data_IF_430902271856
#
_entry.id   IF_430902271856
#
_cell.length_a   1.000
_cell.length_b   1.000
_cell.length_c   1.000
_cell.angle_alpha   90.00
_cell.angle_beta   90.00
_cell.angle_gamma   90.00
#
_symmetry.space_group_name_H-M   'P 1'
#
loop_
_entity.id
_entity.type
_entity.pdbx_description
1 polymer ?
#
# COMPACT_ATOMS: atom_id res chain seq x y z
N UNK A 1 40.21 -35.86 57.70
CA UNK A 1 39.34 -35.68 56.26
C UNK A 1 38.88 -34.54 55.55
N UNK A 2 39.99 -33.60 55.58
CA UNK A 2 39.59 -32.28 54.91
C UNK A 2 40.43 -32.17 53.47
N UNK A 3 39.99 -32.46 52.12
CA UNK A 3 40.69 -31.97 51.24
C UNK A 3 40.18 -32.26 49.65
N UNK A 4 38.35 -32.25 50.10
CA UNK A 4 37.93 -32.45 48.48
C UNK A 4 37.37 -30.84 47.89
N UNK A 5 37.11 -30.22 48.58
CA UNK A 5 36.49 -28.73 48.24
C UNK A 5 37.23 -27.58 47.53
N UNK A 6 38.02 -27.91 46.96
CA UNK A 6 39.41 -27.28 46.09
C UNK A 6 39.13 -27.19 44.83
N UNK A 7 38.38 -28.25 44.50
CA UNK A 7 38.06 -28.63 42.76
C UNK A 7 36.95 -27.85 41.88
N UNK A 8 36.14 -27.15 42.73
CA UNK A 8 34.86 -26.64 42.48
C UNK A 8 34.76 -25.63 41.91
N UNK A 9 35.48 -24.30 42.78
CA UNK A 9 35.75 -22.93 42.39
C UNK A 9 35.78 -22.59 41.66
N UNK A 10 36.32 -23.25 40.20
CA UNK A 10 36.85 -22.13 39.04
C UNK A 10 35.32 -22.75 37.64
N UNK A 11 34.58 -23.72 38.31
CA UNK A 11 33.69 -24.06 37.25
C UNK A 11 32.42 -23.49 37.13
N UNK A 12 31.99 -21.74 37.47
CA UNK A 12 30.96 -21.45 37.72
C UNK A 12 31.00 -20.76 36.39
N UNK A 13 32.29 -19.85 35.81
CA UNK A 13 32.18 -18.99 34.85
C UNK A 13 32.10 -20.46 33.48
N UNK A 14 32.64 -21.25 33.83
CA UNK A 14 32.58 -22.42 32.27
C UNK A 14 31.36 -23.12 32.10
N UNK A 15 30.57 -23.33 33.29
CA UNK A 15 29.04 -23.47 33.23
C UNK A 15 28.28 -22.47 32.77
N UNK A 16 28.34 -21.72 33.08
CA UNK A 16 27.66 -20.00 32.72
C UNK A 16 28.12 -19.65 31.24
N UNK A 17 29.68 -19.72 30.89
CA UNK A 17 29.58 -20.16 29.75
C UNK A 17 29.23 -21.10 28.22
N UNK A 18 28.80 -22.32 28.65
CA UNK A 18 28.24 -23.39 28.18
C UNK A 18 26.81 -23.43 28.21
N UNK A 19 26.31 -22.53 28.94
CA UNK A 19 24.76 -22.75 29.39
C UNK A 19 23.99 -21.53 28.67
N UNK A 20 25.36 -20.18 28.25
CA UNK A 20 24.80 -19.24 27.58
C UNK A 20 25.09 -19.48 26.22
N UNK A 21 26.14 -20.65 25.84
CA UNK A 21 26.33 -20.99 24.67
C UNK A 21 25.40 -21.78 23.60
N UNK A 22 25.04 -22.60 24.85
CA UNK A 22 23.62 -23.71 24.76
C UNK A 22 22.67 -23.21 24.85
N UNK A 23 22.14 -22.19 25.31
CA UNK A 23 20.65 -21.13 25.13
C UNK A 23 21.15 -20.46 23.93
N UNK A 24 21.99 -19.56 23.54
CA UNK A 24 22.15 -19.28 22.27
C UNK A 24 21.98 -20.35 20.99
N UNK A 25 22.45 -21.17 21.00
CA UNK A 25 22.37 -22.45 20.31
C UNK A 25 20.67 -22.98 20.10
N UNK A 26 20.24 -22.87 20.95
CA UNK A 26 19.03 -23.54 21.09
C UNK A 26 18.01 -21.87 20.21
N UNK A 27 18.10 -20.65 20.74
CA UNK A 27 17.76 -19.95 20.22
C UNK A 27 17.81 -19.73 18.53
N UNK A 28 19.00 -20.09 17.88
CA UNK A 28 18.94 -20.61 16.74
C UNK A 28 18.25 -21.58 15.94
N UNK A 29 18.07 -22.20 16.78
CA UNK A 29 17.60 -23.79 16.05
C UNK A 29 15.61 -23.39 15.23
N UNK A 30 15.50 -23.52 14.25
CA UNK A 30 14.55 -23.19 13.25
C UNK A 30 13.37 -24.01 14.60
N UNK A 31 11.79 -23.00 14.70
CA UNK A 31 10.53 -23.63 15.41
C UNK A 31 9.28 -23.26 14.20
N UNK A 32 8.91 -24.41 13.87
CA UNK A 32 7.84 -24.38 13.26
C UNK A 32 6.78 -23.45 13.82
N UNK A 33 6.66 -22.36 13.47
CA UNK A 33 5.59 -20.99 13.66
C UNK A 33 4.90 -20.88 12.25
N UNK A 34 3.38 -20.77 12.31
CA UNK A 34 2.47 -21.23 11.20
C UNK A 34 2.86 -19.67 10.90
N UNK A 35 2.99 -18.77 9.55
CA UNK A 35 2.73 -17.86 9.03
C UNK A 35 1.66 -16.85 9.33
N UNK A 36 2.40 -16.09 10.11
CA UNK A 36 0.68 -14.87 10.29
C UNK A 36 1.06 -13.69 9.66
N UNK A 37 2.41 -12.97 9.66
CA UNK A 37 2.93 -11.33 9.19
C UNK A 37 3.36 -11.48 7.42
N UNK A 38 2.50 -11.11 6.87
CA UNK A 38 2.90 -10.53 5.45
C UNK A 38 3.90 -9.60 5.28
N UNK A 39 5.47 -9.40 5.68
CA UNK A 39 6.01 -8.37 5.43
C UNK A 39 5.32 -7.05 4.59
N UNK A 40 5.28 -6.36 4.94
CA UNK A 40 5.21 -4.69 4.27
C UNK A 40 6.39 -4.01 3.91
N UNK A 41 6.23 -3.23 2.57
CA UNK A 41 7.25 -2.37 2.18
C UNK A 41 7.46 -1.63 3.54
N UNK A 42 8.81 -0.69 3.58
CA UNK A 42 9.50 0.05 4.45
C UNK A 42 9.53 1.29 3.50
N UNK A 43 9.37 2.39 3.93
CA UNK A 43 9.37 4.13 2.73
C UNK A 43 10.26 4.83 3.94
N UNK A 44 10.93 5.26 3.31
CA UNK A 44 12.01 6.62 3.79
C UNK A 44 10.76 7.74 3.91
N UNK A 45 10.69 8.12 5.84
CA UNK A 45 9.84 9.11 5.50
C UNK A 45 10.40 10.54 5.81
N UNK A 46 11.74 10.23 5.78
CA UNK A 46 12.56 11.85 5.11
C UNK A 46 11.83 11.80 3.84
N UNK A 47 12.14 10.79 3.02
CA UNK A 47 11.71 11.02 1.52
C UNK A 47 10.60 11.82 1.03
N UNK A 48 9.64 11.27 1.84
CA UNK A 48 8.30 11.01 1.73
C UNK A 48 7.89 12.77 2.73
N UNK A 49 8.59 13.30 3.27
CA UNK A 49 8.28 14.35 3.68
C UNK A 49 8.90 15.35 3.01
N UNK A 50 10.40 15.00 1.99
CA UNK A 50 10.38 15.92 0.69
C UNK A 50 9.42 16.00 0.00
N UNK A 51 9.32 14.99 -0.32
CA UNK A 51 7.75 14.86 -1.62
C UNK A 51 6.73 15.70 -1.40
N UNK A 52 5.78 15.48 -0.30
CA UNK A 52 4.84 16.59 0.94
C UNK A 52 5.01 17.73 0.11
N UNK A 53 6.50 18.23 0.75
CA UNK A 53 6.66 19.55 0.97
C UNK A 53 7.08 19.54 -0.46
N UNK A 54 7.52 19.47 -1.24
CA UNK A 54 7.54 20.10 -2.94
C UNK A 54 6.64 20.15 -3.45
N UNK A 55 5.48 19.37 -3.46
CA UNK A 55 4.01 19.18 -3.63
C UNK A 55 2.99 20.26 -2.88
N UNK A 56 3.67 20.54 -1.77
CA UNK A 56 2.83 21.85 -1.15
C UNK A 56 3.55 23.00 -1.65
N UNK A 57 5.03 23.33 -1.48
CA UNK A 57 5.47 24.63 -2.37
C UNK A 57 4.42 24.69 -3.80
N UNK A 58 4.97 23.75 -4.32
CA UNK A 58 3.96 23.90 -5.92
C UNK A 58 2.80 24.50 -5.73
N UNK A 59 1.97 23.67 -5.06
CA UNK A 59 0.14 24.50 -4.39
C UNK A 59 0.32 25.53 -3.87
N UNK A 60 1.19 26.29 -3.16
CA UNK A 60 1.15 27.21 -2.32
C UNK A 60 1.58 28.69 -2.93
N UNK A 61 2.41 27.89 -4.02
CA UNK A 61 3.05 29.44 -5.29
C UNK A 61 1.82 30.05 -6.07
N UNK A 62 0.41 28.71 -6.27
CA UNK A 62 -0.47 29.20 -6.96
C UNK A 62 -1.94 29.68 -5.85
N UNK A 63 -1.75 29.68 -5.00
CA UNK A 63 -2.51 29.89 -3.72
C UNK A 63 -2.46 32.05 -3.53
N UNK A 64 -3.07 32.67 -3.59
CA UNK A 64 -3.51 34.28 -2.86
C UNK A 64 -3.09 34.18 -1.97
N UNK A 65 -1.75 34.91 -0.95
CA UNK A 65 -0.99 34.82 -0.14
C UNK A 65 -1.00 36.62 0.36
N UNK A 66 -1.26 36.92 1.43
CA UNK A 66 -1.27 38.27 2.19
C UNK A 66 -0.24 39.00 1.87
N UNK A 67 -0.26 39.76 1.22
CA UNK A 67 1.17 40.48 0.64
C UNK A 67 1.55 40.15 -1.01
N UNK A 68 1.35 38.53 -1.59
CA UNK A 68 1.90 38.29 -2.50
C UNK A 68 0.77 37.80 -3.92
N UNK A 69 0.93 38.45 -4.95
CA UNK A 69 0.32 38.14 -6.27
C UNK A 69 -0.08 36.31 -6.04
N UNK A 70 -1.24 35.63 -6.62
CA UNK A 70 -1.34 34.07 -6.90
C UNK A 70 -0.38 34.33 -7.94
N UNK A 71 0.92 33.06 -8.18
CA UNK A 71 1.08 33.04 -9.50
C UNK A 71 0.05 32.24 -10.52
N UNK A 72 -0.20 33.01 -11.61
CA UNK A 72 -1.36 32.51 -12.47
C UNK A 72 -0.99 31.46 -12.95
N UNK A 73 -1.66 29.98 -13.97
CA UNK A 73 -1.43 29.39 -14.23
C UNK A 73 -1.63 29.28 -15.42
N UNK A 74 -0.87 29.52 -17.16
CA UNK A 74 -1.19 29.40 -18.21
C UNK A 74 -2.53 29.28 -18.59
N UNK A 75 -3.36 29.44 -19.70
CA UNK A 75 -4.62 29.07 -20.08
C UNK A 75 -4.83 27.87 -20.58
N UNK A 76 -3.80 27.20 -21.69
CA UNK A 76 -3.67 26.09 -21.44
C UNK A 76 -3.54 25.07 -20.27
N UNK A 77 -2.56 24.99 -19.40
CA UNK A 77 -3.06 24.35 -18.27
C UNK A 77 -4.11 24.64 -17.26
N UNK A 78 -4.92 25.82 -17.26
CA UNK A 78 -5.93 25.62 -16.60
C UNK A 78 -6.74 25.18 -17.35
N UNK A 79 -7.06 25.39 -18.53
CA UNK A 79 -8.29 24.28 -19.51
C UNK A 79 -8.05 22.81 -19.30
N UNK A 80 -6.60 22.71 -19.36
CA UNK A 80 -6.70 21.04 -18.60
C UNK A 80 -7.13 20.64 -17.15
N UNK A 81 -6.99 21.54 -16.27
CA UNK A 81 -7.40 21.52 -14.80
C UNK A 81 -8.90 21.06 -14.73
N UNK A 82 -9.88 22.43 -15.75
CA UNK A 82 -11.13 22.24 -15.67
C UNK A 82 -11.43 20.79 -16.45
N UNK A 83 -10.85 20.73 -17.73
CA UNK A 83 -11.34 19.31 -18.02
C UNK A 83 -11.11 17.72 -17.64
N UNK A 84 -10.48 17.94 -16.25
CA UNK A 84 -10.30 16.80 -15.69
C UNK A 84 -11.10 16.81 -14.56
N UNK A 85 -11.74 18.46 -13.91
CA UNK A 85 -12.67 18.52 -13.21
C UNK A 85 -13.84 17.93 -13.68
N UNK A 86 -14.15 18.21 -14.69
CA UNK A 86 -16.16 17.94 -15.62
C UNK A 86 -15.60 16.72 -15.79
N UNK A 87 -14.40 15.96 -16.14
CA UNK A 87 -14.47 14.04 -15.93
C UNK A 87 -14.95 13.70 -14.75
N UNK A 88 -14.12 14.42 -13.72
CA UNK A 88 -14.36 13.77 -11.88
C UNK A 88 -16.15 13.59 -11.77
N UNK A 89 -16.55 14.92 -12.21
CA UNK A 89 -17.96 15.44 -12.11
C UNK A 89 -19.06 13.57 -12.78
N UNK A 90 -18.47 13.79 -14.25
CA UNK A 90 -19.18 13.09 -14.93
C UNK A 90 -18.87 11.30 -14.16
N UNK A 91 -17.50 11.08 -13.97
CA UNK A 91 -17.25 9.98 -13.17
C UNK A 91 -18.04 9.78 -11.90
N UNK A 92 -18.29 10.68 -11.14
CA UNK A 92 -19.20 10.53 -10.13
C UNK A 92 -20.89 10.30 -9.82
N UNK A 93 -21.36 10.54 -10.58
CA UNK A 93 -22.68 10.46 -11.51
C UNK A 93 -23.08 8.61 -10.61
N UNK A 94 -24.66 8.43 -10.34
CA UNK A 94 -24.80 6.91 -9.92
C UNK A 94 -25.18 6.63 -11.70
N UNK A 95 -25.73 6.74 -12.53
CA UNK A 95 -25.81 6.41 -13.83
C UNK A 95 -25.22 7.18 -14.61
N UNK A 96 -23.72 6.62 -14.68
CA UNK A 96 -22.80 7.03 -15.53
C UNK A 96 -23.29 6.55 -17.16
N UNK A 97 -23.06 7.72 -18.04
CA UNK A 97 -23.75 7.67 -19.18
C UNK A 97 -22.22 7.81 -20.52
N UNK A 98 -21.72 6.29 -21.08
CA UNK A 98 -20.89 6.02 -21.58
C UNK A 98 -20.35 7.56 -22.77
N UNK A 99 -21.14 8.06 -23.24
CA UNK A 99 -21.17 9.04 -24.24
C UNK A 99 -20.79 10.53 -23.44
N UNK A 100 -20.88 11.06 -22.09
CA UNK A 100 -20.47 11.99 -21.80
C UNK A 100 -19.14 11.82 -21.54
N UNK A 101 -19.10 10.50 -20.98
CA UNK A 101 -17.67 9.92 -20.07
C UNK A 101 -16.66 9.96 -21.04
N UNK A 102 -16.87 9.70 -22.25
CA UNK A 102 -15.91 9.91 -23.72
C UNK A 102 -15.85 11.20 -24.03
N UNK A 103 -16.46 11.41 -23.92
CA UNK A 103 -16.56 13.35 -24.29
C UNK A 103 -15.79 14.28 -23.54
N UNK A 104 -15.56 14.13 -22.37
CA UNK A 104 -15.15 14.21 -20.86
C UNK A 104 -13.51 14.06 -21.01
N UNK A 105 -13.45 12.60 -21.31
CA UNK A 105 -11.74 12.26 -22.27
C UNK A 105 -11.51 12.60 -23.00
N UNK A 106 -12.15 13.22 -23.91
CA UNK A 106 -11.44 13.58 -25.02
C UNK A 106 -11.28 14.97 -25.13
N UNK A 107 -11.76 15.47 -23.96
CA UNK A 107 -11.65 16.89 -23.48
C UNK A 107 -10.15 17.12 -22.87
N UNK A 108 -10.29 16.18 -22.23
CA UNK A 108 -8.45 16.15 -21.31
C UNK A 108 -7.23 15.50 -22.39
N UNK A 109 -7.83 14.76 -23.15
CA UNK A 109 -6.59 14.63 -24.37
C UNK A 109 -6.52 15.64 -25.46
N UNK A 110 -7.58 16.18 -25.37
CA UNK A 110 -7.34 17.53 -26.50
C UNK A 110 -6.70 19.01 -25.61
N UNK A 111 -6.59 19.39 -24.44
CA UNK A 111 -5.94 20.25 -23.48
C UNK A 111 -4.76 19.99 -22.97
N UNK A 112 -4.69 18.22 -22.93
CA UNK A 112 -2.97 18.30 -22.64
C UNK A 112 -2.02 18.28 -23.57
N UNK A 113 -1.65 18.06 -24.71
CA UNK A 113 -0.83 18.73 -25.29
C UNK A 113 -0.43 20.16 -25.44
N UNK A 114 -1.60 21.30 -25.57
CA UNK A 114 -0.95 22.72 -25.21
C UNK A 114 -0.29 22.89 -23.59
N UNK A 115 -1.15 22.27 -23.07
CA UNK A 115 -0.33 22.47 -21.01
C UNK A 115 0.96 21.74 -20.95
N UNK A 116 1.20 20.59 -21.80
CA UNK A 116 2.46 19.98 -22.00
C UNK A 116 3.43 21.17 -22.73
N UNK A 117 3.11 21.69 -23.63
CA UNK A 117 4.00 22.81 -24.33
C UNK A 117 4.24 23.87 -23.51
N UNK A 118 4.28 24.36 -22.15
CA UNK A 118 4.42 24.66 -21.20
C UNK A 118 5.41 24.46 -19.78
N UNK A 119 5.42 23.36 -20.30
CA UNK A 119 6.53 22.38 -19.81
C UNK A 119 6.15 21.73 -18.70
N UNK A 120 6.95 20.63 -18.08
CA UNK A 120 5.85 19.58 -17.33
C UNK A 120 5.97 20.29 -15.79
N UNK A 121 6.79 20.80 -15.14
CA UNK A 121 6.11 21.46 -13.74
C UNK A 121 5.05 22.54 -13.64
N UNK A 122 4.39 22.90 -15.27
CA UNK A 122 3.32 23.72 -14.92
C UNK A 122 2.01 22.54 -14.34
N UNK A 123 2.10 21.27 -15.47
CA UNK A 123 1.46 20.67 -15.41
C UNK A 123 1.61 19.90 -13.77
N UNK A 124 2.85 19.77 -13.32
CA UNK A 124 2.56 19.30 -11.86
C UNK A 124 2.62 20.03 -10.68
N UNK A 125 2.75 21.70 -11.18
CA UNK A 125 2.01 22.42 -9.71
C UNK A 125 0.40 22.19 -10.17
N UNK A 126 -0.54 22.23 -11.26
CA UNK A 126 -1.71 21.91 -11.47
C UNK A 126 -1.99 20.50 -10.60
N UNK A 127 -1.36 19.89 -11.23
CA UNK A 127 -1.51 18.65 -10.17
C UNK A 127 -1.46 18.72 -8.65
N UNK A 128 -0.54 19.01 -8.39
CA UNK A 128 -0.29 19.05 -6.74
C UNK A 128 -1.43 20.23 -5.72
N UNK A 129 -2.00 21.36 -6.73
CA UNK A 129 -3.08 22.34 -6.34
C UNK A 129 -4.08 21.42 -6.38
N UNK A 130 -4.46 20.77 -7.39
CA UNK A 130 -5.53 19.78 -7.46
C UNK A 130 -5.34 18.83 -6.19
N UNK A 131 -3.99 18.11 -5.99
CA UNK A 131 -4.24 17.04 -4.84
C UNK A 131 -4.55 17.28 -3.58
N UNK A 132 -3.71 18.64 -2.98
CA UNK A 132 -4.43 18.95 -2.15
C UNK A 132 -5.44 19.84 -1.96
N UNK A 133 -6.55 20.14 -2.51
CA UNK A 133 -8.17 20.49 -2.84
C UNK A 133 -8.65 19.13 -2.67
N UNK A 134 -8.23 18.06 -3.57
CA UNK A 134 -8.63 16.14 -2.95
C UNK A 134 -8.74 15.88 -1.38
N UNK A 135 -7.35 16.33 -1.25
CA UNK A 135 -7.09 16.04 -0.07
C UNK A 135 -7.88 17.11 1.04
N UNK A 136 -7.82 17.78 1.35
CA UNK A 136 -8.78 18.82 2.11
C UNK A 136 -10.21 18.46 1.93
N UNK A 137 -10.79 17.94 0.85
CA UNK A 137 -12.36 17.50 0.44
C UNK A 137 -12.85 16.32 0.95
N UNK A 138 -11.99 15.62 1.06
CA UNK A 138 -11.84 13.95 1.55
C UNK A 138 -11.69 14.00 3.42
N UNK A 139 -10.99 14.75 3.87
CA UNK A 139 -10.86 15.29 5.43
C UNK A 139 -12.27 15.91 5.28
N UNK A 140 -12.59 16.78 5.11
CA UNK A 140 -13.95 17.36 4.99
C UNK A 140 -15.38 16.37 5.05
N UNK A 141 -15.32 15.49 3.91
CA UNK A 141 -16.33 14.68 4.21
C UNK A 141 -15.89 13.81 5.26
N UNK A 142 -14.57 13.06 5.87
CA UNK A 142 -14.66 12.78 6.75
C UNK A 142 -14.84 12.96 7.96
N UNK A 143 -15.47 14.14 8.10
CA UNK A 143 -15.64 15.22 9.58
C UNK A 143 -17.47 15.32 9.26
N UNK A 144 -17.51 15.69 8.16
CA UNK A 144 -18.96 15.58 8.13
C UNK A 144 -19.96 14.88 7.36
N UNK A 145 -19.67 13.88 6.15
CA UNK A 145 -20.48 13.19 5.66
C UNK A 145 -20.63 13.86 4.50
N UNK A 146 -20.40 14.83 4.48
CA UNK A 146 -20.77 15.85 3.01
C UNK A 146 -19.92 15.80 1.97
N UNK A 147 -20.43 15.06 0.47
CA UNK A 147 -19.74 15.05 -0.62
C UNK A 147 -19.99 16.13 -1.62
N UNK A 148 -18.99 17.49 -1.42
CA UNK A 148 -18.52 18.46 -2.21
C UNK A 148 -18.69 17.74 -3.25
N UNK A 149 -18.81 19.53 -4.03
CA UNK A 149 -18.29 19.25 -5.67
C UNK A 149 -16.56 19.20 -5.98
N UNK A 150 -15.77 19.71 -4.86
CA UNK A 150 -14.24 19.56 -4.71
C UNK A 150 -14.13 18.20 -4.71
N UNK A 151 -14.64 17.32 -3.78
CA UNK A 151 -14.49 16.08 -3.93
C UNK A 151 -14.80 15.14 -4.80
N UNK A 152 -15.83 15.69 -5.56
CA UNK A 152 -16.64 14.83 -6.79
C UNK A 152 -15.41 15.33 -7.76
N UNK A 153 -15.39 16.29 -8.22
CA UNK A 153 -14.90 16.75 -9.41
C UNK A 153 -13.21 16.76 -9.31
N UNK A 154 -12.59 16.00 -8.15
CA UNK A 154 -11.16 15.66 -8.43
C UNK A 154 -10.90 14.01 -7.51
N UNK A 155 -11.98 13.62 -6.95
CA UNK A 155 -12.26 12.43 -6.86
C UNK A 155 -12.72 11.23 -7.62
N UNK A 156 -13.97 11.65 -8.61
CA UNK A 156 -14.79 10.99 -8.91
C UNK A 156 -15.89 10.33 -7.87
N UNK A 157 -15.93 8.88 -8.23
CA UNK A 157 -16.53 8.16 -6.96
C UNK A 157 -16.03 7.70 -5.86
N UNK A 158 -15.22 8.54 -5.78
CA UNK A 158 -14.09 8.27 -4.30
C UNK A 158 -14.89 7.65 -3.00
N UNK A 159 -15.99 8.78 -3.23
CA UNK A 159 -17.00 7.86 -1.59
C UNK A 159 -17.23 6.53 -1.44
N UNK A 160 -18.15 6.10 -2.93
CA UNK A 160 -18.05 4.55 -3.14
C UNK A 160 -16.96 3.56 -3.35
N UNK A 161 -15.80 3.98 -3.62
CA UNK A 161 -14.76 3.20 -3.78
C UNK A 161 -14.08 3.01 -2.11
N UNK A 162 -13.95 4.01 -1.87
CA UNK A 162 -13.61 3.57 -0.07
C UNK A 162 -14.23 2.57 0.35
N UNK A 163 -15.63 3.18 0.33
CA UNK A 163 -16.87 2.05 0.87
C UNK A 163 -16.80 0.86 0.45
N UNK A 164 -16.98 0.75 -0.67
CA UNK A 164 -17.25 -0.90 -1.21
C UNK A 164 -15.49 -1.71 -1.00
N UNK A 165 -14.42 -0.89 -0.89
CA UNK A 165 -13.40 -1.23 -0.45
C UNK A 165 -13.09 -2.08 0.76
N UNK A 166 -14.22 -1.21 1.57
CA UNK A 166 -14.14 -1.85 3.28
C UNK A 166 -12.60 -0.91 4.07
N UNK A 167 -12.77 0.56 2.78
CA UNK A 167 -11.86 1.04 3.51
C UNK A 167 -12.28 2.20 4.32
N UNK A 168 -12.82 2.26 4.86
CA UNK A 168 -13.65 3.44 5.52
C UNK A 168 -14.13 2.52 7.14
N UNK A 169 -14.09 2.75 8.39
CA UNK A 169 -14.47 2.23 9.61
C UNK A 169 -15.33 3.43 10.52
N UNK A 170 -16.22 2.72 11.57
CA UNK A 170 -17.07 3.20 12.10
C UNK A 170 -18.24 3.57 11.43
N UNK A 171 -18.98 4.16 11.49
CA UNK A 171 -20.18 4.73 10.93
C UNK A 171 -19.98 5.53 9.52
N UNK A 172 -19.28 4.43 8.67
CA UNK A 172 -19.00 4.75 7.14
C UNK A 172 -18.02 6.08 6.95
N UNK A 173 -17.35 6.53 7.82
CA UNK A 173 -16.94 8.33 7.82
C UNK A 173 -15.51 8.57 8.07
N UNK A 174 -14.77 7.01 8.97
CA UNK A 174 -13.47 7.12 9.16
C UNK A 174 -12.60 6.75 7.98
N UNK A 175 -11.83 7.10 7.38
CA UNK A 175 -10.79 6.34 6.48
C UNK A 175 -9.78 5.70 6.67
N UNK A 176 -9.53 4.50 5.92
CA UNK A 176 -8.20 4.17 6.78
C UNK A 176 -6.90 4.56 6.25
N UNK A 177 -7.06 5.61 5.49
CA UNK A 177 -5.79 5.60 3.76
C UNK A 177 -5.17 6.90 4.86
N UNK A 178 -3.91 6.70 4.95
CA UNK A 178 -2.97 8.07 5.61
C UNK A 178 -3.00 9.10 3.99
N UNK A 179 -2.60 10.26 4.92
CA UNK A 179 -2.52 11.26 3.92
C UNK A 179 -1.51 11.09 2.59
N UNK A 180 -0.26 10.13 2.86
CA UNK A 180 0.78 9.85 1.69
C UNK A 180 -0.03 9.14 1.34
N UNK A 181 -0.90 7.71 1.70
CA UNK A 181 -1.50 7.01 0.69
C UNK A 181 -2.62 7.61 -0.32
N UNK A 182 -3.39 8.47 0.44
CA UNK A 182 -4.46 9.24 -0.30
C UNK A 182 -3.80 10.34 -1.60
N UNK A 183 -2.28 10.49 -1.25
CA UNK A 183 -1.81 11.53 -1.77
C UNK A 183 -1.75 10.62 -3.10
N UNK A 184 -1.04 9.67 -3.13
CA UNK A 184 -0.33 8.69 -3.74
C UNK A 184 -1.77 8.23 -4.88
N UNK A 185 -2.49 7.86 -4.49
CA UNK A 185 -3.83 6.87 -4.78
C UNK A 185 -4.27 8.40 -5.79
N UNK A 186 -4.46 9.67 -5.08
CA UNK A 186 -4.46 10.81 -6.21
C UNK A 186 -3.60 10.83 -7.54
N UNK A 187 -2.30 10.88 -6.98
CA UNK A 187 -1.67 11.10 -8.36
C UNK A 187 -1.69 10.01 -9.48
N UNK A 188 -1.78 8.82 -8.65
CA UNK A 188 -1.79 7.63 -10.07
C UNK A 188 -3.28 7.72 -10.33
N UNK A 189 -4.70 7.95 -9.98
CA UNK A 189 -5.66 8.72 -10.70
C UNK A 189 -5.67 9.69 -11.84
N UNK A 190 -4.88 10.57 -11.29
CA UNK A 190 -4.44 11.49 -11.95
C UNK A 190 -3.79 11.69 -13.16
N UNK A 191 -2.62 10.79 -12.83
CA UNK A 191 -1.91 10.56 -14.14
C UNK A 191 -2.81 9.59 -15.18
N UNK A 192 -3.44 8.70 -14.75
CA UNK A 192 -4.63 7.71 -15.94
C UNK A 192 -5.29 8.65 -16.24
N UNK A 193 -6.11 9.79 -15.66
CA UNK A 193 -7.13 9.99 -16.26
C UNK A 193 -6.70 11.43 -17.12
N UNK A 194 -5.79 12.25 -16.77
CA UNK A 194 -4.40 12.95 -17.90
C UNK A 194 -4.13 12.39 -18.80
N UNK A 195 -3.96 11.28 -18.75
CA UNK A 195 -2.98 10.19 -19.68
C UNK A 195 -1.46 10.48 -19.58
N UNK A 196 -0.90 11.26 -19.03
CA UNK A 196 0.48 10.84 -18.46
C UNK A 196 1.28 10.16 -18.24
N UNK A 197 1.99 9.69 -18.54
CA UNK A 197 3.52 8.35 -18.06
C UNK A 197 4.70 9.75 -18.11
N UNK A 198 5.69 8.67 -17.74
CA UNK A 198 7.04 9.04 -17.35
C UNK A 198 7.40 9.57 -16.16
N UNK A 199 8.86 9.42 -15.70
CA UNK A 199 9.43 9.86 -14.70
C UNK A 199 9.31 10.89 -13.65
N UNK A 200 9.02 12.17 -14.62
CA UNK A 200 8.24 12.84 -14.03
C UNK A 200 6.85 13.37 -13.27
N UNK A 201 6.22 12.30 -13.61
CA UNK A 201 4.60 12.11 -13.51
C UNK A 201 4.83 11.04 -12.62
N UNK A 202 5.25 10.16 -12.46
CA UNK A 202 5.39 8.88 -11.86
C UNK A 202 5.92 9.25 -10.09
N UNK A 203 4.81 9.00 -9.25
CA UNK A 203 4.88 8.76 -7.46
C UNK A 203 6.77 7.85 -7.51
N UNK A 204 7.25 8.50 -6.22
CA UNK A 204 8.63 8.38 -6.19
C UNK A 204 8.06 6.70 -5.11
N UNK A 205 9.78 5.57 -5.67
CA UNK A 205 9.77 4.40 -4.94
C UNK A 205 9.06 4.39 -3.56
N UNK A 206 9.48 5.66 -2.43
CA UNK A 206 9.11 5.98 -1.40
C UNK A 206 7.61 6.14 -1.24
N UNK A 207 6.99 6.80 -2.55
CA UNK A 207 5.88 6.82 -2.04
C UNK A 207 4.83 5.59 -2.54
N UNK A 208 5.45 4.99 -3.41
CA UNK A 208 4.78 3.32 -3.82
C UNK A 208 4.98 2.59 -2.68
N UNK A 209 5.94 2.38 -2.02
CA UNK A 209 6.35 1.58 -0.68
C UNK A 209 5.37 2.11 0.30
N UNK A 210 5.23 3.05 0.49
CA UNK A 210 3.95 3.78 1.80
C UNK A 210 2.64 2.98 1.06
N UNK A 211 2.40 3.45 -0.21
CA UNK A 211 1.21 3.28 -0.87
C UNK A 211 0.65 1.70 -0.59
N UNK A 212 2.12 0.63 -1.37
CA UNK A 212 1.66 -0.92 -1.33
C UNK A 212 1.77 -1.29 0.23
N UNK A 213 2.41 -0.85 1.33
CA UNK A 213 1.91 -0.79 2.80
C UNK A 213 0.49 -0.95 2.99
N UNK A 214 0.08 0.02 2.62
CA UNK A 214 -1.38 0.02 2.87
C UNK A 214 -2.09 -0.36 2.45
N UNK A 215 -1.80 -1.35 1.24
CA UNK A 215 -2.66 -2.04 0.36
C UNK A 215 -2.78 -3.37 1.35
N UNK A 216 -1.53 -4.00 1.30
CA UNK A 216 -1.13 -5.01 2.11
C UNK A 216 -1.81 -5.12 3.42
N UNK A 217 -1.93 -4.16 4.01
CA UNK A 217 -2.00 -3.82 5.78
C UNK A 217 -3.89 -3.87 5.73
N UNK A 218 -4.27 -3.04 4.21
CA UNK A 218 -6.02 -2.89 4.12
C UNK A 218 -6.31 -3.24 3.08
N UNK A 219 -5.91 -4.28 2.82
CA UNK A 219 -6.71 -5.27 1.56
C UNK A 219 -7.94 -5.23 0.89
N UNK A 220 -8.38 -5.21 0.00
CA UNK A 220 -10.25 -4.67 -0.29
C UNK A 220 -10.80 -5.93 0.13
N UNK A 221 -11.66 -5.64 0.68
CA UNK A 221 -12.64 -6.91 1.67
C UNK A 221 -14.16 -6.29 0.88
N UNK A 222 -14.64 -7.34 0.13
CA UNK A 222 -16.05 -7.00 -0.27
C UNK A 222 -17.13 -7.33 0.78
N UNK A 223 -18.14 -6.86 0.58
CA UNK A 223 -19.28 -7.23 1.64
C UNK A 223 -19.67 -8.60 1.97
N UNK A 224 -19.97 -9.20 2.99
CA UNK A 224 -20.17 -10.82 3.02
C UNK A 224 -21.96 -10.77 2.54
N UNK A 225 -22.08 -11.68 1.34
CA UNK A 225 -23.45 -11.51 0.79
C UNK A 225 -24.60 -12.24 2.52
N UNK A 226 -25.88 -11.94 2.85
CA UNK A 226 -26.41 -12.98 3.59
C UNK A 226 -26.81 -14.36 3.81
N UNK A 227 -26.10 -15.08 4.41
CA UNK A 227 -26.06 -16.57 4.43
C UNK A 227 -27.37 -16.80 5.07
N UNK A 228 -28.16 -17.84 4.22
CA UNK A 228 -29.31 -18.29 4.85
C UNK A 228 -29.01 -19.35 5.96
N UNK A 229 -27.70 -19.52 6.44
CA UNK A 229 -27.17 -20.83 7.63
C UNK A 229 -26.25 -20.12 7.85
N UNK A 230 -25.84 -20.67 9.14
CA UNK A 230 -24.37 -21.03 9.75
C UNK A 230 -23.50 -21.41 9.19
N UNK A 231 -23.27 -22.60 8.06
CA UNK A 231 -22.83 -23.18 7.16
C UNK A 231 -22.26 -22.33 5.51
N UNK A 232 -23.38 -22.00 5.46
CA UNK A 232 -23.28 -20.88 4.22
C UNK A 232 -22.45 -19.48 4.59
N UNK A 233 -22.47 -19.57 6.02
CA UNK A 233 -21.60 -18.21 6.22
C UNK A 233 -20.22 -18.40 6.76
N UNK A 234 -19.85 -19.78 7.19
CA UNK A 234 -18.44 -19.93 7.23
C UNK A 234 -17.84 -20.11 5.90
N UNK A 235 -18.68 -20.87 4.69
CA UNK A 235 -18.16 -20.75 3.40
C UNK A 235 -18.02 -19.55 2.65
N UNK A 236 -18.65 -18.66 2.97
CA UNK A 236 -18.68 -17.12 2.26
C UNK A 236 -17.25 -16.55 3.13
N UNK A 237 -17.39 -16.69 4.33
CA UNK A 237 -16.18 -16.34 4.96
C UNK A 237 -14.96 -16.84 4.64
N UNK A 238 -14.60 -18.06 4.42
CA UNK A 238 -13.18 -18.38 3.90
C UNK A 238 -13.36 -18.36 2.70
N UNK A 239 -13.99 -18.33 1.51
CA UNK A 239 -13.98 -17.67 0.13
C UNK A 239 -13.43 -16.15 0.18
N UNK A 240 -14.12 -15.33 1.08
CA UNK A 240 -13.60 -13.57 1.10
C UNK A 240 -12.15 -13.54 1.71
N UNK A 241 -11.45 -14.91 2.84
CA UNK A 241 -10.59 -14.69 3.15
C UNK A 241 -9.58 -15.19 1.90
N UNK A 242 -9.82 -16.05 1.21
CA UNK A 242 -8.87 -16.43 -0.07
C UNK A 242 -9.08 -15.68 -1.16
N UNK A 243 -10.00 -14.61 -1.18
CA UNK A 243 -10.04 -13.66 -2.23
C UNK A 243 -9.35 -12.26 -1.66
N UNK A 244 -9.08 -12.22 -0.31
CA UNK A 244 -8.14 -11.35 0.65
C UNK A 244 -6.44 -11.52 -0.17
N UNK A 245 -6.42 -12.52 0.34
CA UNK A 245 -5.32 -13.75 -0.11
C UNK A 245 -4.64 -13.59 -1.33
N UNK A 246 -5.83 -13.54 -2.31
CA UNK A 246 -5.45 -13.84 -3.70
C UNK A 246 -4.94 -11.84 -3.85
N UNK A 247 -5.73 -10.94 -3.29
CA UNK A 247 -5.40 -9.83 -3.68
C UNK A 247 -4.42 -9.54 -3.24
N UNK A 248 -3.76 -9.80 -2.26
CA UNK A 248 -2.14 -9.84 -1.09
C UNK A 248 -1.03 -10.21 -2.45
N UNK A 249 -1.62 -11.39 -2.87
CA UNK A 249 -0.13 -12.21 -4.02
C UNK A 249 -0.30 -11.25 -5.08
N UNK A 250 -1.10 -10.30 -5.64
CA UNK A 250 -1.14 -10.09 -6.96
C UNK A 250 -0.33 -8.22 -6.04
N UNK A 251 -0.73 -7.73 -5.13
CA UNK A 251 -0.45 -6.46 -4.63
C UNK A 251 1.57 -6.63 -4.19
N UNK A 252 1.87 -7.99 -3.75
CA UNK A 252 3.28 -8.28 -3.30
C UNK A 252 4.20 -8.56 -5.08
N UNK A 253 3.20 -9.19 -6.05
CA UNK A 253 3.85 -9.06 -6.99
C UNK A 253 4.46 -7.91 -8.10
N UNK A 254 3.11 -6.57 -7.94
CA UNK A 254 2.97 -5.31 -8.43
C UNK A 254 4.42 -4.61 -7.78
N UNK A 255 4.32 -4.87 -6.36
CA UNK A 255 5.64 -4.11 -5.23
C UNK A 255 6.89 -4.51 -5.81
N UNK A 256 6.66 -5.91 -5.93
CA UNK A 256 8.52 -6.37 -6.51
C UNK A 256 8.47 -5.99 -7.90
N UNK A 257 8.09 -5.86 -8.74
CA UNK A 257 8.27 -5.22 -10.09
C UNK A 257 9.06 -3.89 -9.50
N UNK A 258 8.45 -2.94 -8.89
CA UNK A 258 9.02 -1.41 -8.87
C UNK A 258 10.55 -1.13 -7.41
N UNK A 259 10.41 -3.11 -6.53
CA UNK A 259 11.30 -2.54 -5.59
C UNK A 259 11.65 -4.10 -5.63
N UNK A 260 12.81 -4.45 -5.89
CA UNK A 260 13.68 -5.08 -6.04
C UNK A 260 14.34 -5.60 -4.91
N UNK A 261 14.22 -4.73 -3.44
CA UNK A 261 14.85 -4.62 -2.38
C UNK A 261 13.35 -5.86 -1.56
N UNK A 262 12.32 -5.43 -1.91
CA UNK A 262 11.20 -6.03 -1.16
C UNK A 262 11.00 -7.32 -1.22
N UNK A 263 11.45 -8.21 0.27
CA UNK A 263 11.31 -9.52 -0.04
C UNK A 263 10.30 -10.20 -0.13
N UNK A 264 10.06 -10.37 -1.92
CA UNK A 264 8.16 -10.90 -1.97
C UNK A 264 8.85 -12.41 -2.24
N UNK A 265 9.55 -13.15 -2.14
CA UNK A 265 9.85 -14.58 -1.87
C UNK A 265 8.97 -14.60 -0.58
N UNK A 266 9.71 -14.26 0.97
CA UNK A 266 8.74 -14.09 1.93
C UNK A 266 7.52 -13.95 1.61
N UNK A 267 7.19 -12.39 1.17
CA UNK A 267 5.43 -12.47 1.58
C UNK A 267 4.70 -13.55 0.57
N UNK A 268 5.14 -13.87 -0.59
CA UNK A 268 4.46 -14.94 -1.23
C UNK A 268 4.30 -16.22 -0.46
N UNK A 269 5.70 -16.80 0.18
CA UNK A 269 5.34 -17.91 0.92
C UNK A 269 4.54 -17.75 1.93
N UNK A 270 4.26 -17.10 3.07
CA UNK A 270 3.55 -16.49 3.55
C UNK A 270 1.98 -16.54 3.21
N UNK A 271 1.33 -15.85 1.74
CA UNK A 271 0.17 -15.52 1.62
C UNK A 271 0.24 -16.81 1.08
N UNK A 272 0.46 -17.61 0.44
CA UNK A 272 0.58 -18.96 -0.31
C UNK A 272 0.46 -20.20 0.95
N UNK A 273 0.92 -20.25 2.05
CA UNK A 273 0.87 -20.98 2.94
C UNK A 273 -0.93 -20.74 3.51
N UNK A 274 -1.16 -19.51 3.83
CA UNK A 274 -2.60 -18.95 4.20
C UNK A 274 -3.70 -19.54 3.17
N UNK A 275 -3.46 -19.86 2.13
CA UNK A 275 -4.26 -20.65 1.02
C UNK A 275 -4.27 -22.12 0.89
N UNK A 276 -3.71 -22.84 1.54
CA UNK A 276 -2.90 -24.40 1.87
C UNK A 276 -2.09 -24.78 0.97
N UNK A 277 -1.91 -23.63 0.06
CA UNK A 277 -0.54 -24.03 -0.74
C UNK A 277 0.76 -24.36 -0.53
N UNK A 278 0.97 -25.41 0.21
CA UNK A 278 2.24 -25.97 1.37
C UNK A 278 3.23 -25.81 0.93
N UNK A 279 3.12 -26.98 -0.61
CA UNK A 279 4.94 -27.01 -1.16
C UNK A 279 4.89 -25.80 -2.25
N UNK A 280 3.75 -25.23 -2.30
CA UNK A 280 4.42 -23.45 -2.86
C UNK A 280 5.05 -22.60 -2.25
N UNK A 281 4.30 -22.80 -1.13
CA UNK A 281 4.76 -21.97 0.33
C UNK A 281 6.46 -22.91 0.37
N UNK A 282 6.63 -23.78 0.51
CA UNK A 282 7.83 -24.16 0.77
C UNK A 282 9.10 -23.76 0.31
N UNK A 283 8.57 -23.32 -1.58
CA UNK A 283 9.27 -23.03 -2.75
C UNK A 283 9.82 -21.36 -2.86
N UNK A 284 8.84 -21.13 -2.02
CA UNK A 284 8.56 -19.79 -2.29
C UNK A 284 10.40 -19.35 -1.10
N UNK A 285 9.70 -19.63 0.17
CA UNK A 285 10.58 -20.31 1.14
C UNK A 285 12.15 -20.00 1.13
N UNK A 286 12.03 -20.96 0.67
CA UNK A 286 13.63 -21.83 -0.10
C UNK A 286 13.87 -20.65 -0.77
N UNK A 287 13.37 -20.04 -2.22
CA UNK A 287 13.67 -19.00 -3.15
C UNK A 287 14.81 -17.49 -2.24
N UNK A 288 13.51 -17.08 -0.62
CA UNK A 288 13.85 -16.05 -0.05
C UNK A 288 15.49 -16.45 0.47
N UNK A 289 15.44 -17.69 1.15
CA UNK A 289 16.54 -18.07 1.91
C UNK A 289 18.04 -18.03 1.23
N UNK A 290 17.75 -18.54 -0.02
CA UNK A 290 18.98 -19.03 -0.90
C UNK A 290 19.38 -17.66 -1.61
N UNK A 291 18.29 -16.91 -1.18
CA UNK A 291 18.98 -15.12 -1.98
C UNK A 291 19.35 -14.65 -0.48
N UNK A 292 18.97 -14.66 0.66
CA UNK A 292 19.13 -14.18 1.61
C UNK A 292 19.64 -14.77 2.75
N UNK A 293 20.74 -15.78 2.51
CA UNK A 293 20.76 -16.81 3.80
C UNK A 293 21.06 -16.29 5.50
N UNK A 294 21.63 -14.89 5.38
CA UNK A 294 21.25 -14.30 6.84
C UNK A 294 20.99 -13.16 6.91
N UNK A 295 20.30 -12.37 5.79
CA UNK A 295 19.94 -11.16 5.65
C UNK A 295 18.59 -10.97 6.85
N UNK A 296 17.65 -9.69 6.68
CA UNK A 296 16.77 -9.43 7.42
C UNK A 296 15.90 -10.21 6.74
N UNK A 297 14.86 -10.87 8.25
CA UNK A 297 13.73 -11.98 8.16
C UNK A 297 14.27 -13.46 8.33
N UNK A 298 15.88 -13.27 7.86
CA UNK A 298 16.66 -15.32 7.62
C UNK A 298 15.81 -15.88 8.78
N UNK A 299 15.83 -15.66 9.86
CA UNK A 299 15.47 -16.59 10.85
C UNK A 299 13.65 -17.04 11.10
N UNK A 300 13.33 -16.07 10.55
CA UNK A 300 11.84 -15.98 9.90
C UNK A 300 11.54 -17.24 9.14
N UNK A 301 11.90 -16.82 8.06
CA UNK A 301 11.87 -17.65 6.80
C UNK A 301 12.16 -19.24 7.23
N UNK A 302 12.87 -19.63 8.05
CA UNK A 302 13.51 -20.38 8.68
C UNK A 302 12.59 -21.14 9.54
N UNK A 303 11.94 -20.46 9.84
CA UNK A 303 10.29 -21.03 11.05
C UNK A 303 9.34 -21.12 10.38
N UNK A 304 8.92 -20.35 9.29
CA UNK A 304 8.04 -20.64 8.49
C UNK A 304 8.05 -21.56 7.40
N UNK A 305 9.56 -22.07 6.73
CA UNK A 305 9.73 -23.27 6.04
C UNK A 305 9.22 -24.36 6.78
N UNK A 306 9.88 -24.25 7.90
CA UNK A 306 9.86 -25.99 8.89
C UNK A 306 8.56 -25.99 8.97
N UNK A 307 7.42 -24.87 9.15
CA UNK A 307 5.97 -25.03 9.25
C UNK A 307 5.41 -26.06 7.73
N UNK A 308 5.77 -24.91 7.11
CA UNK A 308 5.14 -25.50 5.85
C UNK A 308 5.92 -26.93 5.30
N UNK A 309 6.98 -27.09 5.61
CA UNK A 309 7.21 -28.73 5.40
C UNK A 309 6.64 -29.78 6.49
N UNK A 310 6.15 -29.38 7.38
CA UNK A 310 5.64 -29.86 8.80
C UNK A 310 4.14 -30.30 7.76
N UNK A 311 3.36 -29.16 7.37
CA UNK A 311 1.87 -29.19 7.00
C UNK A 311 1.94 -30.73 5.51
N UNK A 312 2.94 -30.08 4.72
CA UNK A 312 3.29 -31.14 3.72
C UNK A 312 3.16 -32.62 3.91
N UNK A 313 3.91 -32.89 5.01
CA UNK A 313 4.50 -33.84 5.64
C UNK A 313 2.86 -34.91 6.37
N UNK A 314 1.94 -34.07 6.82
CA UNK A 314 0.86 -34.52 7.43
C UNK A 314 -0.21 -34.85 6.43
N UNK A 315 -0.27 -34.23 5.23
CA UNK A 315 -0.88 -34.28 4.01
C UNK A 315 -0.48 -35.95 2.79
N UNK A 316 0.67 -36.60 3.10
CA UNK A 316 0.65 -37.60 2.65
C UNK A 316 0.39 -38.73 3.58
#
# INVERSE_FOLDING_TARGET
>A
MRGWRRHTDGWQPALLAVFLAGSATLLTLPRAVAPTDVPVPLADMRALARVTDADAARAEALDPAPGKPARVLDVDVRTLGSAIRAFGLEDARPARREPEIATARRQILEALPPALAHGPEEVLALRAFQQRAFVRAVRHWEATGEETEDLLALGGDFPGLVRRSGWVVGEGRRLLLTDHALAVLFKKRWNRVAGVEGAAFEPTLDEERAFYQFLLSYPVREALPEAQNAEARTRAARAAERRVDEYRLKKIGEIAALDPAYPSHLARGVVLFRLGQYEAAVTAFRRHLDAHPDGPHALRARNYLQAAIEEVSEDL
#
